data_IF_531799754977
#
_entry.id   IF_531799754977
#
_cell.length_a   1.000
_cell.length_b   1.000
_cell.length_c   1.000
_cell.angle_alpha   90.00
_cell.angle_beta   90.00
_cell.angle_gamma   90.00
#
_symmetry.space_group_name_H-M   'P 1'
#
loop_
_entity.id
_entity.type
_entity.pdbx_description
1 polymer ?
#
# COMPACT_ATOMS: atom_id res chain seq x y z
N UNK A 1 1.35 13.51 17.24
CA UNK A 1 2.60 12.52 16.79
C UNK A 1 2.07 13.37 15.31
N UNK A 2 2.77 13.97 14.17
CA UNK A 2 2.47 14.37 12.77
C UNK A 2 2.85 13.07 11.94
N UNK A 3 1.50 12.45 11.78
CA UNK A 3 1.36 11.49 10.26
C UNK A 3 1.90 12.10 9.49
N UNK A 4 3.26 11.32 9.21
CA UNK A 4 4.04 11.52 7.84
C UNK A 4 2.99 11.39 6.29
N UNK A 5 3.35 12.08 5.53
CA UNK A 5 2.34 12.24 4.40
C UNK A 5 2.49 11.02 3.56
N UNK A 6 1.56 10.25 2.39
CA UNK A 6 1.56 9.02 2.15
C UNK A 6 3.25 9.18 1.57
N UNK A 7 3.50 9.85 0.51
CA UNK A 7 4.36 10.11 -0.23
C UNK A 7 6.10 10.03 0.57
N UNK A 8 6.05 11.25 1.64
CA UNK A 8 7.17 10.75 2.67
C UNK A 8 7.31 9.28 3.28
N UNK A 9 6.16 8.56 3.42
CA UNK A 9 6.36 7.04 3.35
C UNK A 9 6.62 6.17 2.93
N UNK A 10 6.10 6.45 1.23
CA UNK A 10 7.07 6.06 -0.53
C UNK A 10 8.71 5.91 -0.09
N UNK A 11 8.77 7.32 0.10
CA UNK A 11 10.54 7.74 0.24
C UNK A 11 11.36 6.82 1.19
N UNK A 12 10.70 7.02 2.74
CA UNK A 12 11.00 6.18 3.82
C UNK A 12 11.10 4.77 3.26
N UNK A 13 10.00 3.96 2.88
CA UNK A 13 10.21 2.49 2.25
C UNK A 13 11.17 2.12 1.42
N UNK A 14 11.02 2.96 0.24
CA UNK A 14 12.31 2.84 -0.86
C UNK A 14 13.73 2.98 -0.37
N UNK A 15 13.75 3.27 0.71
CA UNK A 15 15.27 3.11 1.75
C UNK A 15 15.57 2.29 2.15
N UNK A 16 14.12 2.19 3.07
CA UNK A 16 14.85 1.01 4.73
C UNK A 16 13.90 0.21 4.17
N UNK A 17 13.70 -0.81 2.90
CA UNK A 17 12.98 -1.99 2.77
C UNK A 17 14.09 -2.82 2.19
N UNK A 18 14.74 -3.89 2.58
CA UNK A 18 13.85 -4.94 3.62
C UNK A 18 13.63 -4.76 5.13
N UNK A 19 14.77 -4.18 5.31
CA UNK A 19 15.30 -4.29 6.78
C UNK A 19 14.62 -3.71 7.91
N UNK A 20 13.49 -2.08 7.50
CA UNK A 20 12.86 -1.68 8.41
C UNK A 20 11.64 -1.63 7.58
N UNK A 21 10.53 -2.20 8.40
CA UNK A 21 9.23 -2.01 7.49
C UNK A 21 8.26 -1.39 8.30
N UNK A 22 8.17 -0.40 9.38
CA UNK A 22 7.68 0.56 10.24
C UNK A 22 7.23 1.27 8.84
N UNK A 23 7.40 2.04 8.25
CA UNK A 23 6.80 3.48 7.06
C UNK A 23 5.93 2.59 6.15
N UNK A 24 6.26 0.85 5.95
CA UNK A 24 5.66 0.19 5.12
C UNK A 24 4.10 -0.16 5.82
N UNK A 25 4.09 -0.27 7.24
CA UNK A 25 3.47 -0.92 7.76
C UNK A 25 2.18 0.28 7.73
N UNK A 26 2.48 1.76 8.04
CA UNK A 26 2.12 2.87 8.18
C UNK A 26 1.26 3.02 6.96
N UNK A 27 2.22 2.52 5.95
CA UNK A 27 1.33 2.92 4.35
C UNK A 27 -0.09 2.14 4.72
N UNK A 28 0.19 0.40 4.66
CA UNK A 28 -0.83 -0.34 4.96
C UNK A 28 -1.94 -0.13 5.45
N UNK A 29 -1.64 0.83 6.62
CA UNK A 29 -2.65 0.61 7.99
C UNK A 29 -3.74 2.04 7.34
N UNK A 30 -3.06 2.87 6.27
CA UNK A 30 -3.72 4.22 5.67
C UNK A 30 -4.55 3.46 4.43
N UNK A 31 -4.36 2.34 3.87
CA UNK A 31 -4.74 2.25 2.72
C UNK A 31 -5.82 1.09 2.49
N UNK A 32 -5.25 0.36 3.80
CA UNK A 32 -6.20 -1.05 3.86
C UNK A 32 -7.60 -1.08 3.66
N UNK A 33 -8.75 -0.19 4.27
CA UNK A 33 -10.18 -0.38 4.75
C UNK A 33 -10.39 0.30 2.65
N UNK A 34 -9.73 1.38 2.30
CA UNK A 34 -10.35 1.30 1.08
C UNK A 34 -9.78 0.66 -0.13
N UNK A 35 -8.59 -0.21 0.03
CA UNK A 35 -8.29 -1.10 -0.74
C UNK A 35 -8.96 -2.43 -0.39
N UNK A 36 -9.76 -2.81 0.72
CA UNK A 36 -10.18 -3.95 1.02
C UNK A 36 -11.80 -3.80 0.48
N UNK A 37 -12.30 -2.61 0.81
CA UNK A 37 -13.68 -2.35 0.31
C UNK A 37 -14.18 -2.24 -1.62
N UNK A 38 -12.76 -1.34 -1.96
CA UNK A 38 -12.85 -2.15 -3.83
C UNK A 38 -12.95 -3.18 -3.87
N UNK A 39 -11.79 -4.18 -3.21
CA UNK A 39 -11.73 -5.47 -3.87
C UNK A 39 -13.47 -6.13 -3.50
N UNK A 40 -13.93 -5.71 -2.36
CA UNK A 40 -15.25 -6.60 -1.86
C UNK A 40 -16.42 -5.53 -2.69
N UNK A 41 -15.87 -4.56 -3.06
CA UNK A 41 -17.06 -4.71 -4.03
C UNK A 41 -17.53 -5.23 -5.71
N UNK A 42 -15.54 -5.97 -6.04
CA UNK A 42 -15.37 -6.05 -7.45
C UNK A 42 -15.69 -8.12 -7.17
N UNK A 43 -15.33 -8.39 -5.91
CA UNK A 43 -15.61 -10.15 -5.69
C UNK A 43 -16.76 -10.64 -4.91
N UNK A 44 -17.43 -9.55 -4.46
CA UNK A 44 -18.62 -10.13 -3.55
C UNK A 44 -18.59 -10.88 -2.48
N UNK A 45 -17.62 -11.37 -2.00
CA UNK A 45 -17.10 -12.14 -1.29
C UNK A 45 -16.27 -11.85 -0.32
N UNK A 46 -16.72 -11.93 1.52
CA UNK A 46 -15.24 -11.30 2.30
C UNK A 46 -13.99 -12.09 2.18
N UNK A 47 -13.73 -13.14 1.78
CA UNK A 47 -12.48 -13.70 1.59
C UNK A 47 -12.02 -13.81 0.69
N UNK A 48 -12.20 -13.45 -0.45
CA UNK A 48 -11.68 -13.11 -1.86
C UNK A 48 -11.08 -12.05 -1.80
N UNK A 49 -12.00 -10.48 -0.98
CA UNK A 49 -11.68 -9.57 -0.75
C UNK A 49 -10.96 -9.55 -0.29
N UNK A 50 -10.60 -9.97 1.01
CA UNK A 50 -9.05 -10.38 1.90
C UNK A 50 -7.80 -10.57 1.38
N UNK A 51 -8.04 -11.68 0.91
CA UNK A 51 -7.05 -12.18 -0.17
C UNK A 51 -6.56 -11.55 -1.35
N UNK A 52 -7.17 -10.55 -1.90
CA UNK A 52 -6.84 -9.68 -2.98
C UNK A 52 -6.60 -8.44 -2.69
N UNK A 53 -6.91 -8.19 -1.31
CA UNK A 53 -6.30 -6.71 -0.55
C UNK A 53 -4.70 -7.41 -0.20
N UNK A 54 -4.88 -8.22 0.15
CA UNK A 54 -3.49 -8.87 0.24
C UNK A 54 -2.43 -8.92 -0.83
N UNK A 55 -2.95 -9.52 -2.03
CA UNK A 55 -1.88 -9.77 -2.91
C UNK A 55 -1.85 -7.91 -3.61
N UNK A 56 -2.74 -6.83 -3.14
CA UNK A 56 -2.38 -5.56 -3.73
C UNK A 56 -1.35 -5.02 -2.62
N UNK A 57 -0.88 -5.57 -1.79
CA UNK A 57 -0.20 -4.88 -0.74
C UNK A 57 1.29 -5.94 -0.63
N UNK A 58 1.21 -6.87 -1.26
CA UNK A 58 2.64 -7.84 -1.98
C UNK A 58 3.06 -7.22 -3.08
N UNK A 59 2.04 -6.58 -4.16
CA UNK A 59 3.00 -5.88 -5.31
C UNK A 59 3.60 -4.94 -4.89
N UNK A 60 2.80 -3.65 -4.25
CA UNK A 60 3.32 -2.78 -3.30
C UNK A 60 4.79 -3.26 -2.83
N UNK A 61 4.86 -3.65 -1.66
CA UNK A 61 6.09 -4.16 -0.75
C UNK A 61 7.13 -4.57 -2.58
N UNK A 62 6.82 -5.20 -3.37
CA UNK A 62 7.73 -5.78 -4.81
C UNK A 62 8.54 -4.48 -5.21
N UNK A 63 6.84 -3.81 -5.57
CA UNK A 63 7.30 -2.51 -6.48
C UNK A 63 7.84 -1.26 -6.10
N UNK A 64 7.46 -0.78 -4.37
CA UNK A 64 7.32 0.44 -3.87
C UNK A 64 8.69 1.26 -4.46
N UNK A 65 9.86 0.39 -4.17
CA UNK A 65 11.18 0.61 -4.97
C UNK A 65 11.48 0.86 -6.57
N UNK A 66 10.35 0.81 -7.37
CA UNK A 66 10.45 1.06 -8.76
C UNK A 66 9.61 2.03 -9.25
N UNK A 67 8.44 2.82 -7.84
CA UNK A 67 8.14 3.96 -8.02
C UNK A 67 8.59 5.38 -8.29
N UNK A 68 8.24 5.80 -9.79
CA UNK A 68 9.54 6.83 -9.84
C UNK A 68 8.86 7.99 -9.44
N UNK A 69 7.99 8.33 -8.96
CA UNK A 69 6.60 9.76 -8.14
C UNK A 69 6.58 8.47 -7.50
N UNK A 70 7.00 9.05 -5.96
CA UNK A 70 6.00 8.63 -5.00
C UNK A 70 4.78 9.54 -4.76
N UNK A 71 4.12 10.56 -5.13
CA UNK A 71 3.12 11.72 -4.90
C UNK A 71 2.01 10.57 -5.33
N UNK A 72 2.48 9.88 -6.63
CA UNK A 72 1.42 8.72 -7.35
C UNK A 72 0.76 7.94 -6.87
N UNK A 73 1.90 7.59 -5.86
CA UNK A 73 1.52 6.40 -4.52
C UNK A 73 -0.26 5.90 -4.92
N UNK A 74 -1.02 6.58 -4.48
CA UNK A 74 -2.55 6.27 -4.30
C UNK A 74 -3.03 5.77 -5.90
N UNK A 75 -3.17 6.42 -6.77
CA UNK A 75 -3.34 5.86 -8.22
C UNK A 75 -2.41 5.02 -8.78
N UNK A 76 -1.48 4.75 -8.09
CA UNK A 76 -0.57 3.35 -8.76
C UNK A 76 -1.18 2.07 -8.06
N UNK A 77 -1.68 2.20 -6.93
CA UNK A 77 -2.41 1.12 -5.48
C UNK A 77 -3.63 0.73 -6.46
N UNK A 78 -4.43 1.43 -7.25
CA UNK A 78 -5.64 1.39 -8.11
C UNK A 78 -5.62 1.51 -9.37
N UNK A 79 -3.89 0.93 -9.84
CA UNK A 79 -3.96 0.75 -11.41
C UNK A 79 -4.22 -0.48 -11.40
#
# INVERSE_FOLDING_TARGET
MQTPAPDELVRLCQRTLPSDTRAFELLVSMYKERVYATAYRLMGDRQDAEDQAQEVFLKVYRGIRQLEDPAMFTSWVYR
#
